data_IF_990248601040
#
_entry.id   IF_990248601040
#
_cell.length_a   1.000
_cell.length_b   1.000
_cell.length_c   1.000
_cell.angle_alpha   90.00
_cell.angle_beta   90.00
_cell.angle_gamma   90.00
#
_symmetry.space_group_name_H-M   'P 1'
#
loop_
_entity.id
_entity.type
_entity.pdbx_description
1 polymer ?
#
# COMPACT_ATOMS: atom_id res chain seq x y z
N UNK A 1 -13.88 -8.48 -13.97
CA UNK A 1 -13.31 -7.98 -13.04
C UNK A 1 -13.90 -6.49 -12.42
N UNK A 2 -14.13 -6.39 -11.56
CA UNK A 2 -14.64 -5.13 -10.73
C UNK A 2 -13.50 -3.99 -10.14
N UNK A 3 -12.79 -2.90 -11.11
CA UNK A 3 -11.90 -2.36 -10.55
C UNK A 3 -12.17 -1.80 -9.28
N UNK A 4 -13.20 -1.22 -9.01
CA UNK A 4 -13.75 -0.80 -7.42
C UNK A 4 -13.36 -1.65 -6.25
N UNK A 5 -12.81 -2.55 -6.30
CA UNK A 5 -12.28 -3.94 -5.21
C UNK A 5 -11.08 -4.25 -4.77
N UNK A 6 -9.95 -3.07 -5.81
CA UNK A 6 -8.62 -3.47 -6.10
C UNK A 6 -7.84 -2.16 -4.73
N UNK A 7 -7.15 -2.88 -4.66
CA UNK A 7 -5.73 -1.55 -3.95
C UNK A 7 -5.56 -0.95 -4.57
N UNK A 8 -5.71 -0.06 -4.48
CA UNK A 8 -4.65 1.13 -5.28
C UNK A 8 -3.08 0.70 -5.57
N UNK A 9 -2.50 0.16 -4.80
CA UNK A 9 -1.35 0.97 -4.17
C UNK A 9 -0.74 -0.63 -4.61
N UNK A 10 -1.11 -1.84 -4.68
CA UNK A 10 -0.02 -3.15 -4.47
C UNK A 10 -1.36 -4.20 -5.35
N UNK A 11 -2.36 -4.00 -5.74
CA UNK A 11 -3.60 -4.42 -6.81
C UNK A 11 -3.94 -5.61 -5.64
N UNK A 12 -3.91 -6.14 -4.63
CA UNK A 12 -4.46 -7.02 -3.31
C UNK A 12 -6.22 -6.98 -3.37
N UNK A 13 -6.84 -7.68 -3.23
CA UNK A 13 -8.28 -7.06 -2.66
C UNK A 13 -8.48 -6.14 -1.78
N UNK A 14 -9.15 -4.96 -2.07
CA UNK A 14 -9.28 -4.23 -0.83
C UNK A 14 -10.65 -4.20 -0.13
N UNK A 15 -10.40 -3.55 0.77
CA UNK A 15 -11.28 -3.73 1.72
C UNK A 15 -12.26 -2.22 2.02
N UNK A 16 -12.09 -1.67 1.24
CA UNK A 16 -13.04 0.07 0.97
C UNK A 16 -11.78 0.98 1.04
N UNK A 17 -12.67 2.57 1.42
CA UNK A 17 -11.82 3.45 1.18
C UNK A 17 -10.84 3.72 2.51
N UNK A 18 -9.59 4.55 2.34
CA UNK A 18 -8.67 4.27 3.84
C UNK A 18 -7.85 5.74 3.02
N UNK A 19 -7.86 6.65 3.66
CA UNK A 19 -7.12 7.59 3.81
C UNK A 19 -7.69 8.68 2.38
N UNK A 20 -8.67 8.61 2.04
CA UNK A 20 -9.19 8.96 0.24
C UNK A 20 -8.74 7.97 -0.96
N UNK A 21 -8.06 6.80 -0.80
CA UNK A 21 -7.72 5.79 -1.24
C UNK A 21 -8.56 4.37 -1.38
N UNK A 22 -9.02 3.62 -2.44
CA UNK A 22 -9.22 2.26 -2.02
C UNK A 22 -8.19 1.45 -2.01
N UNK A 23 -7.95 1.03 -0.68
CA UNK A 23 -6.74 0.15 0.04
C UNK A 23 -7.09 -1.11 0.73
N UNK A 24 -6.07 -2.03 0.37
CA UNK A 24 -6.23 -3.16 1.18
C UNK A 24 -6.29 -2.43 3.06
N UNK A 25 -6.26 -3.62 3.96
CA UNK A 25 -5.77 -3.17 5.54
C UNK A 25 -4.33 -3.16 5.27
N UNK A 26 -3.21 -3.81 5.29
CA UNK A 26 -2.00 -3.99 4.96
C UNK A 26 -1.40 -2.79 4.17
N UNK A 27 -1.68 -1.95 3.57
CA UNK A 27 -1.41 -0.84 2.80
C UNK A 27 -1.89 0.55 3.91
N UNK A 28 -3.39 0.38 4.16
CA UNK A 28 -3.45 1.47 4.94
C UNK A 28 -2.94 1.57 6.51
N UNK A 29 -2.31 0.71 7.30
CA UNK A 29 -1.67 0.13 8.40
C UNK A 29 -0.15 0.78 8.05
N UNK A 30 0.73 -0.04 6.77
CA UNK A 30 1.78 0.54 6.36
C UNK A 30 1.96 2.34 6.13
N UNK A 31 0.87 2.89 5.85
CA UNK A 31 1.02 4.46 5.39
C UNK A 31 0.43 5.19 6.83
N UNK A 32 -0.41 4.47 7.86
CA UNK A 32 -0.70 5.23 9.01
C UNK A 32 0.91 4.95 10.15
N UNK A 33 1.48 3.88 10.15
CA UNK A 33 2.60 4.09 10.71
C UNK A 33 3.84 4.70 10.15
N UNK A 34 4.14 4.48 9.37
CA UNK A 34 5.28 5.62 8.43
C UNK A 34 4.57 7.50 8.98
N UNK A 35 3.21 7.66 8.37
CA UNK A 35 2.83 8.72 8.62
C UNK A 35 3.30 9.19 10.24
N UNK A 36 2.53 8.39 11.48
CA UNK A 36 2.42 8.69 12.67
C UNK A 36 3.62 8.78 13.36
N UNK A 37 4.85 7.68 12.63
CA UNK A 37 6.13 7.38 13.37
C UNK A 37 7.20 8.29 12.29
N UNK A 38 6.83 8.91 11.56
CA UNK A 38 7.65 9.95 11.14
C UNK A 38 8.74 8.91 9.99
N UNK A 39 8.98 8.04 9.68
CA UNK A 39 9.17 7.03 9.06
C UNK A 39 9.91 7.47 7.37
N UNK A 40 11.41 7.51 7.77
CA UNK A 40 12.02 7.85 6.14
C UNK A 40 12.49 6.84 5.77
N UNK A 41 12.17 6.50 4.66
CA UNK A 41 12.58 5.00 3.80
C UNK A 41 13.31 5.19 2.97
N UNK A 42 14.44 4.43 2.97
CA UNK A 42 15.54 4.51 1.53
C UNK A 42 15.45 3.21 1.24
N UNK A 43 15.27 3.17 -0.25
CA UNK A 43 14.87 2.18 -1.46
C UNK A 43 17.08 1.63 -1.19
N UNK A 44 16.72 0.44 -1.05
CA UNK A 44 18.29 -0.09 -1.56
C UNK A 44 18.62 -0.48 -2.75
N UNK A 45 17.56 -0.17 -3.14
CA UNK A 45 18.03 -0.75 -4.96
C UNK A 45 17.30 0.84 -5.73
N UNK A 46 16.79 0.66 -7.15
CA UNK A 46 16.51 1.56 -7.96
C UNK A 46 15.09 2.47 -7.21
N UNK A 47 14.69 2.42 -6.43
CA UNK A 47 13.00 2.75 -6.02
C UNK A 47 12.16 2.49 -6.82
N UNK A 48 12.29 1.22 -7.64
CA UNK A 48 11.40 1.13 -8.72
C UNK A 48 10.79 -0.77 -8.38
N UNK A 49 10.70 -0.77 -6.95
CA UNK A 49 10.62 -1.91 -6.57
C UNK A 49 8.79 -2.62 -7.18
N UNK A 50 8.74 -3.35 -7.13
CA UNK A 50 7.25 -3.95 -7.43
C UNK A 50 6.95 -4.30 -6.62
N UNK A 51 5.51 -4.28 -6.57
CA UNK A 51 4.71 -3.86 -5.02
C UNK A 51 3.66 -5.53 -4.94
N UNK A 52 4.18 -6.38 -5.77
CA UNK A 52 3.38 -7.55 -6.62
C UNK A 52 3.92 -8.55 -5.84
N UNK A 53 4.67 -8.95 -4.64
CA UNK A 53 5.32 -9.91 -3.94
C UNK A 53 4.51 -10.44 -2.74
N UNK A 54 5.15 -11.42 -2.56
CA UNK A 54 4.58 -11.48 -0.29
C UNK A 54 5.35 -11.26 0.43
N UNK A 55 6.90 -9.93 0.06
CA UNK A 55 7.42 -9.22 0.83
C UNK A 55 7.00 -7.83 0.45
N UNK A 56 5.53 -7.57 1.13
CA UNK A 56 5.34 -6.06 1.02
C UNK A 56 5.23 -5.75 2.30
#
# INVERSE_FOLDING_TARGET
>A
MNPERQCQICGKTSNGMHFGAITCRACAAFFRRAVVLKLEYSCKERKMCPLEGNGR
#
